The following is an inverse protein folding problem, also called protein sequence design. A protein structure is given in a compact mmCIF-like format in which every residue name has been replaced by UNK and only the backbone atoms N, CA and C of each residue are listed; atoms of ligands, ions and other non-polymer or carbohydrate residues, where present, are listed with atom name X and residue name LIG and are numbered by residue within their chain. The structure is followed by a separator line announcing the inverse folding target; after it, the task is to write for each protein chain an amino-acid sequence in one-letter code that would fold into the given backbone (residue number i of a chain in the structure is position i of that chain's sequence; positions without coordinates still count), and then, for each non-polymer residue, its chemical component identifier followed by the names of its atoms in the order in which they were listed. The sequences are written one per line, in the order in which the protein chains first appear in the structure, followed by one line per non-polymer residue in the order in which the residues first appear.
data_IF_290353095203
#
_entry.id   IF_290353095203
#
_cell.length_a   1.000
_cell.length_b   1.000
_cell.length_c   1.000
_cell.angle_alpha   90.00
_cell.angle_beta   90.00
_cell.angle_gamma   90.00
#
_symmetry.space_group_name_H-M   'P 1'
#
loop_
_entity.id
_entity.type
_entity.pdbx_description
1 polymer ?
#
# COMPACT_ATOMS: atom_id res chain seq x y z
N UNK A 1 -4.87 -12.91 4.15
CA UNK A 1 -5.75 -12.42 3.16
C UNK A 1 -5.02 -13.54 1.89
N UNK A 2 -4.00 -13.67 1.68
CA UNK A 2 -3.16 -14.41 0.26
C UNK A 2 -4.18 -15.82 0.11
N UNK A 3 -4.35 -16.32 1.40
CA UNK A 3 -5.07 -17.95 1.06
C UNK A 3 -6.43 -17.87 0.56
N UNK A 4 -7.21 -16.75 0.99
CA UNK A 4 -8.59 -16.54 0.49
C UNK A 4 -8.71 -15.78 -0.52
N UNK A 5 -7.95 -14.85 -1.09
CA UNK A 5 -7.38 -14.37 -2.32
C UNK A 5 -7.36 -15.63 -3.65
N UNK A 6 -6.41 -16.67 -2.94
CA UNK A 6 -6.22 -18.44 -3.79
C UNK A 6 -8.04 -18.86 -3.96
N UNK A 7 -8.38 -19.05 -2.96
CA UNK A 7 -9.96 -19.40 -2.73
C UNK A 7 -10.56 -18.94 -3.72
N UNK A 8 -10.71 -17.27 -3.86
CA UNK A 8 -11.72 -16.58 -4.75
C UNK A 8 -10.68 -16.79 -6.07
N UNK A 9 -9.81 -17.80 -6.25
CA UNK A 9 -9.30 -17.80 -7.93
C UNK A 9 -8.35 -17.00 -8.32
N UNK A 10 -7.52 -15.97 -7.74
CA UNK A 10 -6.46 -15.38 -7.76
C UNK A 10 -5.18 -15.83 -7.14
N UNK A 11 -4.04 -15.42 -8.32
CA UNK A 11 -2.92 -15.95 -7.92
C UNK A 11 -2.40 -14.92 -7.07
N UNK A 12 -2.00 -14.91 -5.76
CA UNK A 12 -1.23 -13.76 -4.47
C UNK A 12 0.19 -14.03 -4.51
N UNK A 13 0.63 -13.06 -4.53
CA UNK A 13 2.11 -13.27 -4.04
C UNK A 13 1.94 -12.17 -2.65
N UNK A 14 2.23 -12.66 -1.42
CA UNK A 14 2.47 -12.19 -0.28
C UNK A 14 4.39 -11.21 -0.55
N UNK A 15 4.32 -10.42 -0.47
CA UNK A 15 5.97 -9.44 -0.21
C UNK A 15 6.35 -9.46 0.76
N UNK A 16 7.45 -9.95 1.39
CA UNK A 16 8.45 -9.74 1.87
C UNK A 16 9.44 -8.29 1.64
N UNK A 17 8.91 -7.24 2.20
CA UNK A 17 9.63 -5.63 1.81
C UNK A 17 10.48 -5.84 2.52
N UNK A 18 10.74 -6.80 3.63
CA UNK A 18 12.41 -6.44 4.36
C UNK A 18 12.99 -7.49 3.65
N UNK A 19 12.87 -8.25 2.99
CA UNK A 19 13.49 -9.48 2.00
C UNK A 19 14.57 -10.70 3.75
N UNK A 20 14.78 -11.61 2.69
CA UNK A 20 15.11 -12.64 3.29
C UNK A 20 14.45 -13.47 4.14
N UNK A 21 12.67 -13.04 4.12
CA UNK A 21 12.20 -13.96 5.43
C UNK A 21 11.98 -12.86 6.59
N UNK A 22 12.90 -12.10 6.74
CA UNK A 22 12.92 -11.49 8.42
C UNK A 22 11.94 -10.98 8.79
N UNK A 23 11.73 -11.74 10.05
CA UNK A 23 10.70 -11.69 11.23
C UNK A 23 11.14 -10.42 12.39
N UNK A 24 10.12 -9.74 12.87
CA UNK A 24 10.60 -8.83 13.65
C UNK A 24 10.30 -9.74 15.02
N UNK A 25 11.70 -9.71 16.03
CA UNK A 25 11.93 -10.48 16.95
C UNK A 25 11.45 -9.50 18.25
N UNK A 26 11.58 -8.22 18.03
CA UNK A 26 10.66 -7.44 18.89
C UNK A 26 10.17 -5.61 18.17
N UNK A 27 8.99 -5.06 19.15
CA UNK A 27 8.98 -3.87 18.35
C UNK A 27 9.71 -3.04 17.94
N UNK A 28 10.83 -2.95 18.69
CA UNK A 28 12.12 -2.01 18.23
C UNK A 28 12.96 -2.61 17.18
N UNK A 29 12.63 -3.58 17.13
CA UNK A 29 13.30 -4.74 15.94
C UNK A 29 12.56 -4.64 14.42
N UNK A 30 11.43 -4.00 14.45
CA UNK A 30 10.26 -4.08 13.55
C UNK A 30 10.47 -2.68 13.32
N UNK A 31 10.38 -1.45 13.92
CA UNK A 31 10.16 -0.05 13.81
C UNK A 31 11.49 0.22 13.01
N UNK A 32 13.16 -0.56 13.58
CA UNK A 32 14.27 -0.65 12.68
C UNK A 32 13.91 -0.82 11.58
N UNK A 33 13.66 -2.02 11.04
CA UNK A 33 13.41 -2.80 9.49
C UNK A 33 12.38 -1.91 8.88
N UNK A 34 11.67 -1.47 9.65
CA UNK A 34 10.37 -0.33 8.95
C UNK A 34 11.17 1.00 8.91
N UNK A 35 11.42 1.59 9.36
CA UNK A 35 12.72 2.60 9.25
C UNK A 35 13.94 2.63 8.01
N UNK A 36 14.46 1.12 7.70
CA UNK A 36 15.45 0.64 6.65
C UNK A 36 15.21 0.84 5.43
N UNK A 37 13.73 0.67 4.96
CA UNK A 37 12.40 0.96 3.82
C UNK A 37 11.97 1.90 3.61
N UNK A 38 11.56 2.70 4.90
CA UNK A 38 10.92 3.93 4.72
C UNK A 38 11.57 5.47 4.65
N UNK A 39 13.07 5.48 5.35
CA UNK A 39 14.18 6.42 5.17
C UNK A 39 14.30 6.76 3.87
N UNK A 40 14.10 6.01 2.85
CA UNK A 40 14.47 5.95 1.28
C UNK A 40 13.24 5.77 0.64
N UNK A 41 12.77 6.30 0.10
CA UNK A 41 11.54 6.67 -1.03
C UNK A 41 11.89 6.01 -2.33
N UNK A 42 13.17 6.09 -2.89
CA UNK A 42 13.76 5.71 -3.82
C UNK A 42 14.25 4.14 -3.74
N UNK A 43 14.81 3.45 -2.85
CA UNK A 43 14.73 2.54 -2.73
C UNK A 43 13.27 1.65 -1.77
N UNK A 44 12.56 2.43 -1.79
CA UNK A 44 11.06 1.43 -0.97
C UNK A 44 10.43 1.05 -2.53
N UNK A 45 10.48 2.62 -3.26
CA UNK A 45 9.97 1.71 -4.85
C UNK A 45 10.57 1.57 -5.74
N UNK A 46 11.85 1.30 -5.88
CA UNK A 46 12.59 0.09 -6.24
C UNK A 46 12.45 -1.25 -6.13
N UNK A 47 12.22 -1.54 -4.54
CA UNK A 47 12.00 -2.64 -4.03
C UNK A 47 10.54 -3.36 -4.27
N UNK A 48 9.67 -2.45 -3.91
CA UNK A 48 8.28 -2.88 -4.87
C UNK A 48 8.02 -2.98 -6.02
N UNK A 49 8.59 -1.70 -7.15
CA UNK A 49 8.53 -2.38 -8.44
C UNK A 49 9.57 -4.01 -8.88
N UNK A 50 10.67 -3.99 -8.27
CA UNK A 50 11.11 -5.29 -8.26
C UNK A 50 10.67 -6.42 -8.22
N UNK A 51 9.79 -6.36 -7.12
CA UNK A 51 8.61 -7.79 -6.86
C UNK A 51 7.26 -7.59 -8.18
N UNK A 52 7.07 -6.43 -7.94
CA UNK A 52 5.82 -6.17 -9.00
C UNK A 52 6.38 -6.76 -10.85
N UNK A 53 7.65 -6.54 -10.65
CA UNK A 53 8.41 -7.19 -12.10
C UNK A 53 8.78 -8.65 -12.25
N UNK A 54 9.45 -9.26 -11.20
CA UNK A 54 9.36 -10.71 -10.89
C UNK A 54 8.09 -11.05 -10.87
N UNK A 55 7.12 -10.88 -10.24
CA UNK A 55 5.83 -11.34 -9.87
C UNK A 55 5.03 -11.48 -11.56
N UNK A 56 5.03 -10.17 -12.56
CA UNK A 56 4.45 -10.00 -13.91
C UNK A 56 5.39 -11.06 -14.53
N UNK A 57 6.67 -11.23 -14.41
CA UNK A 57 7.32 -12.12 -15.45
C UNK A 57 6.65 -14.26 -14.91
N UNK A 58 6.28 -14.51 -14.27
CA UNK A 58 5.92 -15.43 -13.67
C UNK A 58 4.89 -15.80 -14.48
N UNK A 59 5.12 -18.06 -15.30
CA UNK A 59 4.20 -17.97 -16.09
C UNK A 59 2.65 -18.25 -15.03
N UNK A 60 2.51 -18.05 -13.97
CA UNK A 60 0.86 -17.68 -13.90
C UNK A 60 0.62 -16.85 -13.56
N UNK A 61 1.08 -15.50 -13.87
CA UNK A 61 0.65 -14.12 -14.18
C UNK A 61 0.47 -13.79 -15.68
N UNK A 62 1.07 -14.61 -16.53
CA UNK A 62 0.41 -14.37 -17.82
C UNK A 62 -0.65 -13.76 -18.54
N UNK A 63 -0.62 -12.67 -18.95
CA UNK A 63 -2.05 -12.36 -19.35
C UNK A 63 -2.77 -11.72 -18.48
N UNK A 64 -2.95 -12.07 -16.78
CA UNK A 64 -3.48 -11.26 -16.12
C UNK A 64 -3.27 -10.23 -15.68
N UNK A 65 -4.58 -9.33 -15.46
CA UNK A 65 -4.18 -7.66 -14.78
C UNK A 65 -3.88 -8.07 -13.58
N UNK A 66 -2.95 -7.60 -12.86
CA UNK A 66 -2.17 -7.29 -11.63
C UNK A 66 -3.02 -6.35 -10.73
N UNK A 67 -3.23 -5.95 -9.74
CA UNK A 67 -3.10 -5.12 -8.51
C UNK A 67 -2.81 -5.42 -7.28
N UNK A 68 -2.50 -4.39 -6.77
CA UNK A 68 -1.51 -3.95 -5.38
C UNK A 68 -2.81 -4.15 -3.97
N UNK A 69 -2.79 -4.99 -3.17
CA UNK A 69 -3.54 -4.44 -1.66
C UNK A 69 -2.55 -4.73 -0.84
N UNK A 70 -2.78 -3.63 0.68
CA UNK A 70 -1.37 -3.66 1.41
C UNK A 70 -2.53 -3.04 2.61
N UNK A 71 -2.00 -3.42 4.04
CA UNK A 71 -2.43 -2.75 5.07
C UNK A 71 -1.30 -2.42 5.86
N UNK A 72 -1.60 -1.08 6.59
CA UNK A 72 -0.41 -0.03 6.93
C UNK A 72 0.82 0.16 6.30
N UNK A 73 1.85 -0.57 6.39
CA UNK A 73 3.20 -0.59 5.74
C UNK A 73 2.99 -0.59 4.13
N UNK A 74 1.82 -1.71 4.48
CA UNK A 74 2.05 -2.99 3.18
C UNK A 74 0.90 -1.82 2.00
N UNK A 75 0.09 -0.97 2.44
CA UNK A 75 -0.85 0.01 1.82
C UNK A 75 0.38 1.37 1.63
N UNK A 76 1.06 1.66 2.57
CA UNK A 76 1.38 2.35 1.34
C UNK A 76 2.67 2.14 0.57
N UNK A 77 3.01 0.81 0.76
CA UNK A 77 3.97 0.13 -0.58
C UNK A 77 3.36 0.11 -1.52
N UNK A 78 2.11 -0.20 -1.41
CA UNK A 78 0.94 -0.33 -2.69
C UNK A 78 1.02 1.46 -3.95
N UNK A 79 0.75 2.41 -3.10
CA UNK A 79 0.58 3.64 -3.35
C UNK A 79 1.94 3.86 -4.10
N UNK A 80 3.05 3.45 -3.17
CA UNK A 80 4.50 3.57 -3.98
C UNK A 80 4.58 2.99 -5.22
N UNK A 81 4.42 1.68 -5.41
CA UNK A 81 4.18 1.09 -6.68
C UNK A 81 3.68 1.79 -7.55
N UNK A 82 2.57 2.31 -7.46
CA UNK A 82 1.73 3.25 -8.78
C UNK A 82 2.65 4.03 -8.95
N UNK A 83 2.87 4.72 -7.66
CA UNK A 83 3.55 6.16 -8.56
C UNK A 83 5.09 6.13 -8.98
N UNK A 84 5.56 4.19 -9.47
CA UNK A 84 6.59 4.11 -10.35
C UNK A 84 6.36 3.53 -11.70
N UNK A 85 5.16 3.89 -12.15
CA UNK A 85 3.94 4.07 -13.46
C UNK A 85 4.13 2.14 -13.46
N UNK A 86 4.13 1.44 -12.49
CA UNK A 86 3.78 0.13 -12.41
C UNK A 86 2.26 -0.14 -13.46
N UNK A 87 2.53 -1.27 -14.38
CA UNK A 87 0.91 -1.26 -14.69
C UNK A 87 0.14 -2.47 -14.01
N UNK A 88 -0.35 -1.67 -13.06
CA UNK A 88 -1.73 -2.35 -12.37
C UNK A 88 -2.65 -1.90 -12.69
N UNK A 89 -3.52 -2.68 -12.61
CA UNK A 89 -5.35 -2.69 -12.84
C UNK A 89 -5.97 -1.55 -11.57
N UNK A 90 -5.70 -2.24 -10.24
CA UNK A 90 -5.32 -1.01 -9.31
C UNK A 90 -4.69 -1.06 -7.98
N UNK A 91 -4.08 -0.36 -7.53
CA UNK A 91 -3.84 -0.38 -5.83
C UNK A 91 -4.99 -0.01 -4.60
N UNK A 92 -4.99 -0.85 -3.35
CA UNK A 92 -5.91 -0.32 -2.35
C UNK A 92 -4.85 -0.56 -1.03
N UNK A 93 -4.48 0.86 -0.53
CA UNK A 93 -4.18 1.22 0.89
C UNK A 93 -4.98 1.62 1.75
N UNK A 94 -5.02 0.42 2.51
CA UNK A 94 -5.89 0.04 3.77
C UNK A 94 -5.11 0.58 5.17
N UNK A 95 -5.34 1.92 5.75
CA UNK A 95 -4.85 2.70 7.05
C UNK A 95 -3.36 2.67 6.77
N UNK A 96 -2.87 2.83 5.47
CA UNK A 96 -1.33 3.43 5.72
C UNK A 96 -1.11 5.01 5.17
N UNK A 97 0.06 5.03 5.31
CA UNK A 97 0.57 6.55 5.26
C UNK A 97 0.22 7.01 3.71
N UNK A 98 0.12 8.08 3.34
CA UNK A 98 -0.18 8.43 2.01
C UNK A 98 0.80 9.53 1.69
N UNK A 99 1.82 8.86 0.62
CA UNK A 99 2.86 9.63 0.52
C UNK A 99 2.66 10.70 -0.63
N UNK A 100 3.32 11.91 -0.51
CA UNK A 100 3.22 12.56 -1.80
C UNK A 100 3.55 12.48 -3.00
N UNK A 101 2.74 12.74 -3.57
CA UNK A 101 2.39 12.61 -5.51
C UNK A 101 2.88 13.83 -6.24
N UNK A 102 3.98 13.89 -6.95
CA UNK A 102 4.81 14.44 -7.30
C UNK A 102 3.76 14.70 -9.21
N UNK A 103 3.80 15.90 -9.91
CA UNK A 103 3.33 15.55 -11.18
C UNK A 103 3.19 14.78 -12.12
N UNK A 104 4.64 14.45 -12.17
CA UNK A 104 5.40 13.64 -13.34
C UNK A 104 4.66 12.12 -12.77
N UNK A 105 4.95 11.55 -11.37
CA UNK A 105 4.21 10.11 -10.65
C UNK A 105 3.28 10.03 -10.90
N UNK A 106 2.18 11.58 -10.62
CA UNK A 106 0.65 11.32 -11.01
C UNK A 106 0.29 11.06 -12.46
N UNK A 107 0.88 11.59 -13.48
CA UNK A 107 1.31 10.68 -15.01
C UNK A 107 1.78 9.35 -14.89
N UNK A 108 2.44 8.99 -14.54
CA UNK A 108 2.80 7.63 -14.49
C UNK A 108 1.73 6.62 -13.90
N UNK A 109 1.01 7.08 -12.89
CA UNK A 109 -0.34 6.09 -12.23
C UNK A 109 -1.20 5.61 -13.37
N UNK A 110 -1.06 4.28 -13.96
CA UNK A 110 -2.41 3.76 -14.91
C UNK A 110 -3.23 3.28 -13.44
N UNK A 111 -2.90 2.82 -12.75
CA UNK A 111 -4.04 2.29 -11.67
C UNK A 111 -5.13 3.02 -11.30
N UNK A 112 -6.15 2.18 -11.11
CA UNK A 112 -7.66 2.95 -10.01
C UNK A 112 -6.64 2.90 -8.69
N UNK A 113 -7.15 4.09 -7.94
CA UNK A 113 -6.97 4.28 -6.55
C UNK A 113 -7.75 4.05 -5.36
N UNK A 114 -7.15 3.02 -4.60
CA UNK A 114 -8.40 3.07 -2.96
C UNK A 114 -7.71 3.19 -2.53
N UNK A 115 -8.32 4.26 -1.18
CA UNK A 115 -7.82 4.90 -0.21
C UNK A 115 -8.76 4.22 1.10
N UNK A 116 -8.07 3.96 1.76
CA UNK A 116 -9.57 3.92 2.92
C UNK A 116 -8.44 4.25 4.52
N UNK A 117 -8.79 5.62 4.85
CA UNK A 117 -8.22 5.45 6.34
C UNK A 117 -9.96 5.81 7.73
N UNK A 118 -8.62 5.40 8.72
CA UNK A 118 -9.78 5.99 9.87
C UNK A 118 -9.82 7.56 10.01
N UNK A 119 -10.94 8.03 10.32
CA UNK A 119 -10.96 9.77 10.74
C UNK A 119 -10.50 9.57 12.24
N UNK A 120 -10.20 8.93 12.71
CA UNK A 120 -9.67 8.64 14.58
C UNK A 120 -8.14 7.94 14.17
N UNK A 121 -7.62 7.91 13.04
CA UNK A 121 -6.43 7.37 13.44
C UNK A 121 -4.99 8.36 13.81
N UNK A 122 -4.75 8.05 15.12
CA UNK A 122 -3.34 8.56 15.54
C UNK A 122 -2.02 8.41 14.86
N UNK A 123 -1.72 7.44 13.73
CA UNK A 123 -0.63 7.20 13.08
C UNK A 123 -0.50 8.39 11.45
N UNK A 124 -1.80 7.92 11.04
CA UNK A 124 -1.92 8.32 10.04
C UNK A 124 -3.00 9.80 9.77
N UNK A 125 -2.17 11.10 9.71
CA UNK A 125 -2.95 12.55 9.47
C UNK A 125 -4.01 12.99 8.69
N UNK A 126 -5.11 13.10 9.13
CA UNK A 126 -6.32 13.38 8.17
C UNK A 126 -6.30 14.53 6.76
N UNK A 127 -4.54 15.21 7.24
CA UNK A 127 -4.36 16.13 6.29
C UNK A 127 -3.82 15.30 5.14
N UNK A 128 -3.37 14.29 5.09
CA UNK A 128 -2.79 13.66 4.01
C UNK A 128 -4.04 12.96 2.82
N UNK A 129 -5.14 13.06 3.27
CA UNK A 129 -6.39 12.99 2.94
C UNK A 129 -6.63 14.24 1.41
N UNK A 130 -6.11 15.25 2.05
CA UNK A 130 -6.69 16.48 1.53
C UNK A 130 -5.62 16.25 0.34
N UNK A 131 -4.17 15.93 0.94
CA UNK A 131 -2.62 16.37 0.06
C UNK A 131 -3.31 15.57 -1.28
N UNK A 132 -3.27 14.32 -0.78
CA UNK A 132 -3.69 13.55 -2.20
C UNK A 132 -4.51 13.93 -3.17
N UNK A 133 -5.76 14.70 -2.24
CA UNK A 133 -6.69 15.22 -3.41
C UNK A 133 -6.02 16.16 -4.19
N UNK A 134 -5.26 17.42 -3.29
CA UNK A 134 -4.35 17.99 -4.11
C UNK A 134 -3.13 17.58 -5.51
N UNK A 135 -2.43 16.62 -5.18
CA UNK A 135 -1.43 15.74 -5.64
C UNK A 135 -2.13 15.25 -7.08
N UNK A 136 -3.20 14.73 -7.02
CA UNK A 136 -4.05 14.03 -8.11
C UNK A 136 -4.78 14.68 -8.89
N UNK A 137 -5.04 16.32 -8.54
CA UNK A 137 -5.75 16.97 -9.30
C UNK A 137 -5.65 17.21 -10.71
N UNK A 138 -6.45 17.23 -11.40
CA UNK A 138 -6.03 16.97 -13.37
C UNK A 138 -5.04 16.33 -13.45
N UNK A 139 -4.60 15.17 -12.80
CA UNK A 139 -3.84 14.18 -13.24
C UNK A 139 -4.52 12.93 -14.40
N UNK A 140 -5.99 13.17 -14.35
CA UNK A 140 -6.62 11.67 -15.01
C UNK A 140 -6.49 10.36 -14.34
N UNK A 141 -6.10 10.70 -13.30
CA UNK A 141 -5.83 9.17 -12.28
C UNK A 141 -7.50 8.88 -11.81
N UNK A 142 -7.96 7.88 -11.99
CA UNK A 142 -8.82 7.05 -11.31
C UNK A 142 -8.68 6.87 -9.76
N UNK A 143 -9.61 7.62 -9.03
CA UNK A 143 -9.37 7.34 -7.71
C UNK A 143 -10.36 7.50 -6.45
N UNK A 144 -10.43 7.11 -5.74
CA UNK A 144 -11.49 7.05 -3.97
C UNK A 144 -10.66 7.14 -2.80
N UNK A 145 -11.14 7.65 -2.21
CA UNK A 145 -10.71 7.89 -1.22
C UNK A 145 -12.23 7.30 0.10
N UNK A 146 -11.68 6.47 1.06
CA UNK A 146 -12.99 6.75 2.08
C UNK A 146 -12.46 7.16 3.23
N UNK A 147 -12.91 8.13 4.45
CA UNK A 147 -12.40 8.06 5.96
C UNK A 147 -13.91 7.78 6.69
N UNK A 148 -13.52 6.63 7.86
CA UNK A 148 -14.48 6.53 8.15
C UNK A 148 -14.08 6.98 9.29
N UNK A 149 -15.52 7.31 10.28
CA UNK A 149 -15.48 7.97 10.67
C UNK A 149 -15.31 7.61 12.50
N UNK A 150 -14.92 7.92 13.42
CA UNK A 150 -14.38 7.28 14.97
C UNK A 150 -13.99 5.70 14.77
N UNK A 151 -13.19 5.61 13.62
CA UNK A 151 -11.91 4.80 13.16
C UNK A 151 -10.86 4.67 13.43
N UNK A 152 -9.50 4.38 14.09
CA UNK A 152 -8.42 4.18 14.33
C UNK A 152 -7.75 3.34 13.71
N UNK A 153 -6.55 3.40 13.96
CA UNK A 153 -6.15 2.83 13.31
C UNK A 153 -5.75 1.05 12.91
N UNK A 154 -5.12 0.83 11.61
CA UNK A 154 -5.37 -1.19 11.83
C UNK A 154 -7.18 -1.70 11.95
N UNK A 155 -7.65 -0.93 11.77
CA UNK A 155 -9.72 -1.05 11.49
C UNK A 155 -9.65 -2.26 10.84
N UNK A 156 -8.68 -2.87 9.51
CA UNK A 156 -8.99 -4.00 9.52
C UNK A 156 -8.63 -5.19 9.86
N UNK A 157 -7.88 -5.51 11.26
CA UNK A 157 -7.56 -6.66 11.69
C UNK A 157 -8.86 -6.79 12.76
N UNK A 158 -9.40 -7.53 13.01
CA UNK A 158 -10.20 -7.86 14.13
C UNK A 158 -9.68 -8.11 15.44
N UNK A 159 -8.84 -8.10 15.82
CA UNK A 159 -8.26 -7.87 17.11
C UNK A 159 -7.78 -7.05 17.16
N UNK A 160 -7.35 -5.54 16.35
CA UNK A 160 -7.41 -4.33 17.06
C UNK A 160 -8.22 -3.56 18.09
N UNK A 161 -9.44 -4.11 18.47
CA UNK A 161 -10.27 -3.53 18.94
C UNK A 161 -9.51 -4.14 20.47
N UNK A 162 -9.18 -5.28 20.42
CA UNK A 162 -8.54 -5.47 21.98
C UNK A 162 -7.40 -4.96 22.26
N UNK A 163 -6.17 -4.50 21.33
CA UNK A 163 -5.21 -3.69 21.47
C UNK A 163 -5.46 -2.27 21.57
N UNK A 164 -6.57 -1.53 21.84
CA UNK A 164 -7.05 -0.26 22.10
C UNK A 164 -6.96 0.82 21.24
N UNK A 165 -7.04 0.25 19.85
CA UNK A 165 -6.87 0.71 18.39
C UNK A 165 -8.43 1.45 18.19
N UNK A 166 -9.59 1.63 19.12
CA UNK A 166 -10.88 2.07 18.92
C UNK A 166 -10.59 3.96 18.49
#
# INVERSE_FOLDING_TARGET
WGRRLVEEGYVALCVDMFGNATQAESLEHGLRLFGEVTQDRELWQRRARRVFDAFRARPETQGCEIAAIGFCFGGSSALHLACTGAQLAGAVCLHGDIPRISGEEAKAISASLLVCNGAADPVVPNEQALTLAQDLKGSGVDWQMLLLGETGHSFTNPDAARAGSR
#
